data_IF_262689973458
#
_entry.id   IF_262689973458
#
_cell.length_a   1.000
_cell.length_b   1.000
_cell.length_c   1.000
_cell.angle_alpha   90.00
_cell.angle_beta   90.00
_cell.angle_gamma   90.00
#
_symmetry.space_group_name_H-M   'P 1'
#
loop_
_entity.id
_entity.type
_entity.pdbx_description
1 polymer ?
#
# COMPACT_ATOMS: atom_id res chain seq x y z
N UNK A 1 -3.23 8.45 -10.09
CA UNK A 1 -1.94 8.18 -10.87
C UNK A 1 -1.67 6.58 -9.92
N UNK A 2 -1.01 6.25 -10.94
CA UNK A 2 -0.52 4.75 -10.19
C UNK A 2 1.04 5.09 -9.74
N UNK A 3 1.31 4.59 -8.41
CA UNK A 3 2.78 5.10 -7.77
C UNK A 3 3.21 3.46 -6.97
N UNK A 4 4.16 3.68 -6.33
CA UNK A 4 5.09 2.43 -5.93
C UNK A 4 5.93 2.87 -4.78
N UNK A 5 5.84 1.61 -3.66
CA UNK A 5 6.44 2.25 -2.52
C UNK A 5 8.35 1.99 -3.31
N UNK A 6 9.34 3.36 -2.74
CA UNK A 6 10.64 3.75 -2.58
C UNK A 6 11.09 2.29 -2.02
N UNK A 7 12.39 1.93 -2.64
CA UNK A 7 13.29 0.28 -2.80
C UNK A 7 13.86 0.76 -1.34
N UNK A 8 14.30 2.28 -1.03
CA UNK A 8 14.57 2.75 0.21
C UNK A 8 13.97 2.76 1.38
N UNK A 9 13.11 2.89 1.20
CA UNK A 9 12.30 2.70 2.47
C UNK A 9 11.53 1.44 2.80
N UNK A 10 11.26 0.25 1.47
CA UNK A 10 11.23 -0.94 1.77
C UNK A 10 12.36 -1.41 2.82
N UNK A 11 13.68 -1.33 2.51
CA UNK A 11 14.60 -1.85 2.59
C UNK A 11 15.08 -1.27 4.39
N UNK A 12 14.66 0.00 4.30
CA UNK A 12 14.81 0.53 5.80
C UNK A 12 13.47 0.07 7.00
N UNK A 13 12.24 -0.25 6.39
CA UNK A 13 11.89 -1.42 7.09
C UNK A 13 12.12 -2.96 7.21
N UNK A 14 12.67 -3.13 6.32
CA UNK A 14 13.25 -4.20 6.53
C UNK A 14 14.39 -4.79 7.23
N UNK A 15 15.19 -3.55 7.60
CA UNK A 15 16.06 -3.56 8.59
C UNK A 15 15.48 -3.20 10.28
N UNK A 16 14.25 -3.48 10.23
CA UNK A 16 13.62 -2.77 11.26
C UNK A 16 13.09 -1.01 11.69
N UNK A 17 13.83 -0.13 10.53
CA UNK A 17 13.44 1.10 10.63
C UNK A 17 11.60 1.10 11.12
N UNK A 18 11.85 2.60 11.49
CA UNK A 18 9.88 3.05 11.95
C UNK A 18 9.71 4.10 10.92
N UNK A 19 10.47 4.28 9.58
CA UNK A 19 10.03 5.28 8.84
C UNK A 19 9.13 5.51 8.47
N UNK A 20 8.15 6.33 7.51
CA UNK A 20 6.79 5.75 6.99
C UNK A 20 7.26 5.65 5.54
N UNK A 21 6.31 4.79 4.98
CA UNK A 21 6.55 4.84 3.37
C UNK A 21 6.43 5.91 2.70
N UNK A 22 7.28 5.83 1.42
CA UNK A 22 7.41 6.71 0.35
C UNK A 22 7.20 5.99 -0.60
N UNK A 23 6.00 6.92 -1.07
CA UNK A 23 5.67 6.63 -2.67
C UNK A 23 6.42 7.25 -3.89
N UNK A 24 6.42 6.74 -4.82
CA UNK A 24 6.75 7.54 -6.29
C UNK A 24 6.15 7.43 -7.75
N UNK A 25 5.73 7.67 -9.05
CA UNK A 25 5.25 7.61 -9.56
C UNK A 25 5.86 6.49 -10.21
N UNK A 26 5.04 5.40 -10.51
CA UNK A 26 5.34 4.52 -11.49
C UNK A 26 4.80 4.48 -12.41
N UNK A 27 6.07 4.89 -13.60
CA UNK A 27 5.72 4.98 -15.12
C UNK A 27 5.31 3.73 -15.89
N UNK A 28 6.01 2.61 -15.39
CA UNK A 28 5.57 1.25 -16.30
C UNK A 28 4.94 0.82 -15.90
N UNK A 29 3.32 1.46 -15.39
CA UNK A 29 1.96 0.95 -15.10
C UNK A 29 1.91 -0.48 -14.37
N UNK A 30 3.37 -0.43 -13.48
CA UNK A 30 3.20 -1.89 -12.45
C UNK A 30 3.02 -1.23 -10.99
N UNK A 31 2.10 -0.01 -11.14
CA UNK A 31 2.73 0.39 -9.33
C UNK A 31 0.94 -0.65 -8.96
N UNK A 32 1.10 -0.77 -7.75
CA UNK A 32 0.66 -1.84 -6.77
C UNK A 32 -0.34 -0.84 -6.48
N UNK A 33 -0.05 0.12 -6.02
CA UNK A 33 -1.18 1.62 -5.33
C UNK A 33 -1.73 2.33 -6.11
N UNK A 34 -2.23 3.14 -6.12
CA UNK A 34 -3.36 4.70 -6.78
C UNK A 34 -2.90 5.70 -5.58
N UNK A 35 -2.72 6.60 -6.07
CA UNK A 35 -2.68 7.96 -5.55
C UNK A 35 -3.99 8.88 -6.15
N UNK A 36 -5.15 8.83 -4.97
CA UNK A 36 -6.02 9.94 -5.89
C UNK A 36 -6.49 11.26 -5.06
N UNK A 37 -6.28 12.34 -5.62
CA UNK A 37 -6.48 13.87 -5.11
C UNK A 37 -4.78 14.23 -4.14
N UNK A 38 -3.91 13.61 -4.83
CA UNK A 38 -2.73 13.87 -4.15
C UNK A 38 -2.84 13.52 -2.48
N UNK A 39 -4.11 13.20 -1.92
CA UNK A 39 -4.16 12.84 -0.41
C UNK A 39 -4.07 11.31 -0.13
N UNK A 40 -5.24 10.32 -0.87
CA UNK A 40 -5.55 9.09 -0.91
C UNK A 40 -4.84 8.09 -1.49
N UNK A 41 -3.81 6.95 -0.50
CA UNK A 41 -3.67 6.16 -1.12
C UNK A 41 -4.43 4.81 -1.12
N UNK A 42 -4.72 3.53 -2.36
CA UNK A 42 -5.63 2.86 -2.42
C UNK A 42 -5.08 1.77 -3.12
N UNK A 43 -4.89 0.03 -2.58
CA UNK A 43 -4.09 -0.77 -3.33
C UNK A 43 -4.91 -1.12 -4.79
N UNK A 44 -4.22 -1.53 -6.19
CA UNK A 44 -4.85 -1.84 -7.03
C UNK A 44 -5.31 -3.11 -7.04
N UNK A 45 -6.93 -2.83 -7.18
CA UNK A 45 -8.10 -4.30 -7.33
C UNK A 45 -7.44 -5.54 -8.33
N UNK A 46 -7.28 -6.52 -7.54
CA UNK A 46 -7.59 -7.88 -8.74
C UNK A 46 -5.76 -8.37 -8.73
N UNK A 47 -4.95 -8.26 -7.78
CA UNK A 47 -3.37 -8.51 -7.33
C UNK A 47 -3.70 -9.66 -6.78
N UNK A 48 -3.25 -10.59 -6.91
CA UNK A 48 -3.07 -11.98 -5.70
C UNK A 48 -2.53 -11.55 -4.22
N UNK A 49 -2.97 -11.94 -3.48
CA UNK A 49 -2.28 -11.53 -2.42
C UNK A 49 -2.08 -12.79 -1.81
N UNK A 50 -0.52 -12.83 -1.91
CA UNK A 50 0.35 -13.91 -1.22
C UNK A 50 0.99 -13.04 0.31
N UNK A 51 0.97 -14.47 0.89
CA UNK A 51 2.04 -14.21 2.02
C UNK A 51 2.58 -12.76 2.34
N UNK A 52 3.89 -12.85 1.12
CA UNK A 52 4.87 -11.57 1.11
C UNK A 52 3.94 -10.15 0.38
N UNK A 53 3.23 -10.20 -0.47
CA UNK A 53 2.31 -9.02 -0.57
C UNK A 53 1.36 -9.01 1.12
N UNK A 54 0.45 -9.62 1.33
CA UNK A 54 0.06 -9.27 2.70
C UNK A 54 0.69 -8.66 3.85
N UNK A 55 2.43 -8.93 3.86
CA UNK A 55 3.54 -8.76 4.95
C UNK A 55 3.68 -6.83 3.97
N UNK A 56 3.42 -6.64 2.76
CA UNK A 56 3.61 -5.26 2.83
C UNK A 56 2.34 -4.37 2.77
N UNK A 57 1.32 -4.95 2.31
CA UNK A 57 0.11 -4.49 2.37
C UNK A 57 -0.22 -4.21 4.14
N UNK A 58 -0.37 -5.25 5.07
CA UNK A 58 -0.55 -4.70 6.13
C UNK A 58 0.92 -3.74 6.79
N UNK A 59 1.54 -2.97 6.41
CA UNK A 59 2.13 -1.47 6.71
C UNK A 59 1.61 -0.21 6.34
N UNK A 60 0.55 -0.71 5.58
CA UNK A 60 -0.24 0.52 4.87
C UNK A 60 -1.47 0.67 5.50
N UNK A 61 -2.13 -0.44 5.24
CA UNK A 61 -3.34 -0.67 5.92
C UNK A 61 -3.46 -1.77 7.15
N UNK A 62 -4.36 -0.98 7.72
CA UNK A 62 -4.89 -2.21 8.68
C UNK A 62 -6.10 -3.74 7.91
N UNK A 63 -5.41 -4.72 8.45
CA UNK A 63 -5.88 -6.16 7.75
C UNK A 63 -7.03 -6.91 8.44
N UNK A 64 -8.55 -6.59 8.09
CA UNK A 64 -9.53 -7.33 9.09
C UNK A 64 -9.90 -8.64 8.81
N UNK A 65 -9.97 -9.51 9.71
CA UNK A 65 -10.66 -10.75 9.08
C UNK A 65 -9.85 -11.86 7.62
N UNK A 66 -8.34 -11.47 7.80
CA UNK A 66 -7.10 -12.15 7.32
C UNK A 66 -7.26 -13.41 8.08
N UNK A 67 -7.73 -14.83 6.66
CA UNK A 67 -7.34 -16.04 7.00
C UNK A 67 -6.39 -16.65 5.88
N UNK A 68 -4.81 -16.90 6.67
CA UNK A 68 -4.21 -17.59 5.53
C UNK A 68 -3.68 -19.14 5.45
N UNK A 69 -4.70 -19.72 5.85
CA UNK A 69 -5.34 -21.17 5.60
C UNK A 69 -6.74 -20.78 4.06
N UNK A 70 -6.79 -20.22 4.34
CA UNK A 70 -8.74 -20.36 3.22
C UNK A 70 -7.91 -19.81 1.60
N UNK A 71 -7.88 -20.58 1.02
CA UNK A 71 -7.75 -20.50 -0.41
C UNK A 71 -9.11 -19.97 -0.99
N UNK A 72 -9.44 -18.41 -0.13
CA UNK A 72 -10.03 -17.40 -0.34
C UNK A 72 -8.93 -16.50 -1.78
N UNK A 73 -9.25 -17.26 -3.10
CA UNK A 73 -8.93 -16.40 -3.86
C UNK A 73 -9.79 -14.88 -3.68
N UNK A 74 -8.77 -13.71 -3.67
CA UNK A 74 -9.14 -12.67 -4.17
C UNK A 74 -10.87 -11.72 -4.24
N UNK A 75 -11.76 -12.56 -4.17
CA UNK A 75 -12.83 -11.79 -4.21
C UNK A 75 -13.74 -11.00 -3.45
N UNK A 76 -13.19 -10.62 -2.25
CA UNK A 76 -13.63 -10.09 -0.89
C UNK A 76 -13.14 -8.80 -0.22
N UNK A 77 -11.72 -8.22 -1.24
CA UNK A 77 -10.30 -7.22 -0.67
C UNK A 77 -11.57 -6.00 -0.68
N UNK A 78 -12.40 -5.71 0.62
CA UNK A 78 -12.64 -4.51 0.61
C UNK A 78 -11.98 -3.70 1.16
N UNK A 79 -11.82 -2.24 0.33
CA UNK A 79 -11.57 -1.22 0.93
C UNK A 79 -12.27 -0.02 2.10
N UNK A 80 -12.29 -0.52 3.29
CA UNK A 80 -12.74 -0.01 4.24
C UNK A 80 -12.49 1.76 4.59
N UNK A 81 -11.31 1.87 4.64
CA UNK A 81 -10.85 3.03 4.62
C UNK A 81 -9.68 3.43 3.78
N UNK A 82 -9.59 4.17 2.98
CA UNK A 82 -8.04 4.58 2.25
C UNK A 82 -7.24 4.84 3.00
N UNK A 83 -6.10 4.67 2.96
CA UNK A 83 -4.99 5.30 4.10
C UNK A 83 -4.74 6.96 3.27
N UNK A 84 -3.99 7.72 4.17
CA UNK A 84 -3.71 9.08 3.87
C UNK A 84 -2.39 9.33 4.04
N UNK A 85 -2.11 10.29 2.78
CA UNK A 85 -0.77 10.67 2.40
C UNK A 85 -0.76 11.91 2.51
N UNK A 86 0.56 12.39 2.34
CA UNK A 86 1.11 13.77 1.88
C UNK A 86 2.52 14.16 1.04
N UNK A 87 2.09 14.96 0.16
CA UNK A 87 3.67 14.86 -0.94
C UNK A 87 4.58 15.58 -0.03
N UNK A 88 5.67 15.17 -0.57
CA UNK A 88 6.89 15.51 0.50
C UNK A 88 7.89 16.57 -0.72
N UNK A 89 8.08 16.43 -2.21
CA UNK A 89 9.15 16.94 -2.86
C UNK A 89 7.97 17.61 -4.39
N UNK A 90 8.28 18.34 -5.18
CA UNK A 90 7.71 18.76 -6.23
C UNK A 90 6.53 18.22 -6.21
N UNK A 91 5.54 17.61 -5.81
CA UNK A 91 4.48 16.63 -5.64
C UNK A 91 4.98 15.22 -6.55
N UNK A 92 6.09 14.90 -6.93
CA UNK A 92 6.56 13.62 -7.30
C UNK A 92 6.42 12.40 -6.44
N UNK A 93 6.44 12.91 -5.00
CA UNK A 93 6.70 11.68 -3.69
C UNK A 93 5.85 11.94 -2.54
N UNK A 94 5.44 11.24 -2.06
CA UNK A 94 4.33 10.71 -1.32
C UNK A 94 4.37 10.17 -0.12
N UNK A 95 4.24 10.69 1.04
CA UNK A 95 5.01 10.00 2.51
C UNK A 95 3.41 9.58 3.16
N UNK A 96 3.43 8.50 3.44
CA UNK A 96 1.72 7.78 4.59
C UNK A 96 1.90 8.64 5.83
N UNK A 97 0.96 9.35 5.80
CA UNK A 97 0.43 9.85 6.97
C UNK A 97 -0.57 8.94 7.91
N UNK A 98 -1.43 8.02 7.31
CA UNK A 98 -2.34 7.59 8.35
C UNK A 98 -3.04 6.06 7.93
N UNK A 99 -2.22 5.23 8.03
CA UNK A 99 -2.88 4.05 7.54
C UNK A 99 -4.32 3.99 7.37
N UNK A 100 -4.96 3.19 6.12
CA UNK A 100 -5.94 2.60 5.80
C UNK A 100 -6.34 1.32 6.45
N UNK A 101 -7.31 1.00 6.13
CA UNK A 101 -8.11 -0.21 6.43
C UNK A 101 -8.98 -1.20 5.50
N UNK A 102 -8.43 -2.73 5.15
CA UNK A 102 -8.57 -3.35 4.41
C UNK A 102 -9.77 -4.57 4.92
N UNK A 103 -10.69 -5.46 4.63
CA UNK A 103 -11.16 -6.30 5.07
C UNK A 103 -11.67 -7.80 3.80
N UNK A 104 -10.99 -8.90 4.27
CA UNK A 104 -10.96 -9.53 3.61
C UNK A 104 -12.10 -11.11 3.72
#
# INVERSE_FOLDING_TARGET
MEVSETEDSKSHRWCGGKDPAIFEANHKSRGDYWIIDNQYLVPKYGQKINQHSYETISTLFECLNYHYNDSIGLRSMILVKPAKVSPIHDQEKWKLQDTGTLQF
#
